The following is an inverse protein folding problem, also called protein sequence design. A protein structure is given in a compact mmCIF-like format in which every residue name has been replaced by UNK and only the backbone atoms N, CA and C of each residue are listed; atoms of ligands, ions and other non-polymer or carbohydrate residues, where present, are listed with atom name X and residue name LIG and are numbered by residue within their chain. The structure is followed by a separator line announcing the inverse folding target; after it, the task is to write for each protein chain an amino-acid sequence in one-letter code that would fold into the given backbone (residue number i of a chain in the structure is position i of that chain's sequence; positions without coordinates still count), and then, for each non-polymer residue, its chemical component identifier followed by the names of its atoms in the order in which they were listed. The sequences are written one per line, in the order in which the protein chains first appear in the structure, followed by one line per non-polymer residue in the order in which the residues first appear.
data_IF_601165898176
#
_entry.id   IF_601165898176
#
_cell.length_a   1.000
_cell.length_b   1.000
_cell.length_c   1.000
_cell.angle_alpha   90.00
_cell.angle_beta   90.00
_cell.angle_gamma   90.00
#
_symmetry.space_group_name_H-M   'P 1'
#
loop_
_entity.id
_entity.type
_entity.pdbx_description
1 polymer ?
#
# COMPACT_ATOMS: atom_id res chain seq x y z
N UNK A 1 11.14 5.91 6.78
CA UNK A 1 12.66 4.95 6.26
C UNK A 1 13.84 5.49 7.00
N UNK A 2 14.18 6.04 7.85
CA UNK A 2 14.54 7.14 8.36
C UNK A 2 15.70 6.04 9.86
N UNK A 3 15.01 5.38 9.91
CA UNK A 3 15.85 4.04 10.66
C UNK A 3 16.66 2.52 9.97
N UNK A 4 16.19 2.57 8.66
CA UNK A 4 16.14 1.33 7.99
C UNK A 4 17.42 0.50 7.21
N UNK A 5 17.59 1.87 6.83
CA UNK A 5 18.63 1.95 5.56
C UNK A 5 19.12 3.25 4.81
N UNK A 6 20.53 3.57 4.89
CA UNK A 6 20.85 4.65 4.19
C UNK A 6 21.77 3.97 2.95
N UNK A 7 21.26 3.68 1.94
CA UNK A 7 21.50 2.83 0.72
C UNK A 7 20.96 3.82 -0.09
N UNK A 8 21.76 3.68 -1.39
CA UNK A 8 21.48 4.65 -2.82
C UNK A 8 20.76 3.80 -3.24
N UNK A 9 19.14 4.53 -3.71
CA UNK A 9 18.40 3.63 -4.56
C UNK A 9 18.59 4.50 -6.28
N UNK A 10 18.19 3.24 -7.15
CA UNK A 10 17.70 4.01 -8.56
C UNK A 10 16.60 4.48 -8.90
N UNK A 11 16.11 5.82 -9.67
CA UNK A 11 14.68 5.73 -10.41
C UNK A 11 14.67 4.70 -11.23
N UNK A 12 13.64 3.71 -11.30
CA UNK A 12 12.83 3.01 -12.38
C UNK A 12 11.92 3.58 -13.32
N UNK A 13 12.07 3.90 -14.27
CA UNK A 13 11.05 4.44 -15.26
C UNK A 13 10.68 3.11 -15.76
N UNK A 14 9.18 2.68 -15.13
CA UNK A 14 8.56 1.48 -15.48
C UNK A 14 8.31 1.09 -16.92
N UNK A 15 7.89 2.28 -17.99
CA UNK A 15 8.29 1.90 -19.68
C UNK A 15 9.57 0.99 -19.83
N UNK A 16 10.31 1.15 -19.56
CA UNK A 16 11.76 0.93 -20.11
C UNK A 16 11.97 -0.23 -19.17
N UNK A 17 11.60 -0.59 -17.81
CA UNK A 17 11.84 -2.03 -17.11
C UNK A 17 11.04 -3.03 -17.74
N UNK A 18 9.41 -2.54 -18.38
CA UNK A 18 8.83 -3.13 -19.01
C UNK A 18 9.40 -3.85 -20.88
N UNK A 19 10.20 -3.24 -21.20
CA UNK A 19 10.98 -2.68 -22.54
C UNK A 19 12.22 -3.97 -22.01
N UNK A 20 12.66 -4.13 -21.01
CA UNK A 20 13.82 -4.75 -20.53
C UNK A 20 13.24 -6.39 -20.13
N UNK A 21 12.15 -6.00 -19.78
CA UNK A 21 11.56 -7.93 -19.55
C UNK A 21 10.95 -8.44 -20.37
N UNK A 22 10.87 -7.46 -21.51
CA UNK A 22 10.07 -8.03 -22.66
C UNK A 22 10.98 -9.07 -23.77
N UNK A 23 12.61 -8.31 -23.26
CA UNK A 23 13.64 -9.05 -24.30
C UNK A 23 14.03 -10.24 -23.35
N UNK A 24 13.54 -10.39 -21.86
CA UNK A 24 13.84 -11.78 -21.37
C UNK A 24 12.81 -12.86 -21.27
N UNK A 25 11.72 -12.83 -21.84
CA UNK A 25 10.47 -13.13 -22.62
C UNK A 25 9.37 -13.03 -21.10
N UNK A 26 9.46 -11.73 -20.56
CA UNK A 26 8.49 -11.38 -19.25
C UNK A 26 7.64 -10.75 -20.35
N UNK A 27 6.26 -11.34 -19.94
CA UNK A 27 4.75 -10.35 -20.36
C UNK A 27 4.47 -9.43 -19.39
N UNK A 28 4.57 -8.06 -19.08
CA UNK A 28 3.94 -7.40 -18.03
C UNK A 28 2.52 -8.14 -18.26
N UNK A 29 1.57 -8.17 -16.39
CA UNK A 29 0.62 -8.59 -16.26
C UNK A 29 -0.41 -7.11 -15.83
N UNK A 30 0.51 -6.95 -14.70
CA UNK A 30 -0.60 -5.74 -13.86
C UNK A 30 0.63 -5.00 -13.33
N UNK A 31 0.07 -3.48 -13.52
CA UNK A 31 1.07 -2.65 -12.32
C UNK A 31 0.18 -1.12 -11.94
N UNK A 32 -0.02 -1.12 -10.38
CA UNK A 32 -0.71 -0.68 -9.37
C UNK A 32 -0.02 0.45 -8.18
N UNK A 33 -0.38 1.23 -7.77
CA UNK A 33 -0.09 1.93 -7.02
C UNK A 33 -0.02 0.58 -5.72
N UNK A 34 0.74 0.85 -4.32
CA UNK A 34 0.43 0.49 -3.11
C UNK A 34 -1.07 0.75 -2.41
N UNK A 35 -1.32 1.62 -2.23
CA UNK A 35 -2.71 2.34 -2.36
C UNK A 35 -3.82 2.10 -3.03
N UNK A 36 -3.88 1.67 -4.22
CA UNK A 36 -4.91 1.12 -4.70
C UNK A 36 -4.88 -0.28 -5.20
N UNK A 37 -4.00 -1.21 -4.44
CA UNK A 37 -3.82 -2.38 -4.06
C UNK A 37 -4.56 -2.61 -3.14
N UNK A 38 -4.02 -2.04 -1.90
CA UNK A 38 -3.98 -1.90 -0.59
C UNK A 38 -5.93 -1.58 -0.23
N UNK A 39 -6.61 -0.61 -1.09
CA UNK A 39 -8.07 -0.43 -1.11
C UNK A 39 -9.18 -1.36 -1.64
N UNK A 40 -8.01 -2.07 -2.62
CA UNK A 40 -8.99 -3.04 -3.75
C UNK A 40 -9.00 -4.48 -2.78
N UNK A 41 -8.00 -4.70 -1.84
CA UNK A 41 -7.97 -6.16 -1.68
C UNK A 41 -8.41 -5.88 0.02
N UNK A 42 -8.27 -4.28 0.88
CA UNK A 42 -8.45 -4.86 2.20
C UNK A 42 -9.91 -5.03 2.64
N UNK A 43 -10.87 -5.11 2.10
CA UNK A 43 -12.32 -5.65 2.20
C UNK A 43 -12.59 -6.77 2.85
N UNK A 44 -12.02 -8.14 2.10
CA UNK A 44 -12.28 -9.29 2.23
C UNK A 44 -11.98 -9.78 3.76
N UNK A 45 -12.16 -10.84 4.17
CA UNK A 45 -12.24 -11.25 5.28
C UNK A 45 -10.96 -12.06 5.83
N UNK A 46 -10.29 -12.38 4.88
CA UNK A 46 -9.01 -13.09 4.57
C UNK A 46 -8.00 -11.89 4.90
N UNK A 47 -7.64 -10.82 3.98
CA UNK A 47 -7.16 -9.90 4.21
C UNK A 47 -7.19 -9.51 5.33
N UNK A 48 -8.68 -9.04 6.20
CA UNK A 48 -8.49 -8.54 6.94
C UNK A 48 -7.85 -9.15 8.44
N UNK A 49 -8.10 -10.52 8.30
CA UNK A 49 -7.42 -11.56 9.18
C UNK A 49 -5.63 -11.07 9.52
N UNK A 50 -5.78 -11.50 8.53
CA UNK A 50 -3.87 -11.36 7.92
C UNK A 50 -3.69 -10.02 8.65
N UNK A 51 -4.34 -8.45 8.24
CA UNK A 51 -3.48 -7.48 9.06
C UNK A 51 -3.81 -7.76 9.89
N UNK A 52 -4.50 -7.85 10.94
CA UNK A 52 -4.84 -8.05 12.24
C UNK A 52 -3.66 -9.25 13.10
N UNK A 53 -3.59 -10.01 12.26
CA UNK A 53 -2.24 -11.03 12.71
C UNK A 53 -1.05 -10.68 12.70
N UNK A 54 -0.15 -9.79 11.43
CA UNK A 54 0.54 -9.32 11.51
C UNK A 54 1.03 -7.53 12.12
N UNK A 55 -0.33 -7.53 12.95
CA UNK A 55 -0.61 -5.76 13.51
C UNK A 55 0.19 -5.14 12.10
N UNK A 56 -0.37 -4.93 11.27
CA UNK A 56 0.05 -4.02 9.99
C UNK A 56 -0.39 -2.55 10.14
N UNK A 57 -1.56 -2.37 10.90
CA UNK A 57 -2.03 -1.30 10.81
C UNK A 57 -2.23 -0.65 12.51
N UNK A 58 -2.16 0.32 13.11
CA UNK A 58 -2.31 1.11 14.12
C UNK A 58 -3.79 0.82 14.06
N UNK A 59 -4.37 0.72 15.80
CA UNK A 59 -5.70 1.30 16.00
C UNK A 59 -5.66 2.44 16.19
N UNK A 60 -6.99 3.38 15.76
CA UNK A 60 -6.66 4.74 15.45
C UNK A 60 -8.54 4.87 16.36
N UNK A 61 -8.52 5.65 17.69
CA UNK A 61 -9.87 5.83 18.48
C UNK A 61 -10.10 7.55 18.53
N UNK A 62 -11.13 8.20 17.91
CA UNK A 62 -11.71 9.15 18.34
C UNK A 62 -11.05 9.84 19.76
N UNK A 63 -11.11 10.78 20.07
CA UNK A 63 -10.80 11.23 21.50
C UNK A 63 -12.24 11.08 22.45
N UNK A 64 -12.24 11.17 23.66
CA UNK A 64 -13.30 10.88 24.89
C UNK A 64 -12.69 11.72 25.64
N UNK A 65 -13.44 12.56 26.28
CA UNK A 65 -13.74 13.21 27.72
C UNK A 65 -13.54 12.02 28.86
N UNK A 66 -14.16 10.98 28.74
CA UNK A 66 -14.51 9.43 29.35
C UNK A 66 -13.41 9.17 29.37
N UNK A 67 -12.95 8.37 30.03
CA UNK A 67 -11.64 7.79 30.42
C UNK A 67 -12.11 5.92 30.53
N UNK A 68 -13.19 6.33 30.94
CA UNK A 68 -13.88 4.50 30.66
C UNK A 68 -13.97 4.08 29.95
N UNK A 69 -14.09 5.16 28.25
CA UNK A 69 -14.51 4.85 27.05
C UNK A 69 -13.08 4.28 26.58
N UNK A 70 -11.92 5.14 27.17
CA UNK A 70 -10.53 5.08 26.37
C UNK A 70 -10.08 3.91 26.37
N UNK A 71 -9.81 2.77 25.42
CA UNK A 71 -9.39 1.38 25.49
C UNK A 71 -7.58 1.62 25.01
N UNK A 72 -7.14 2.78 24.63
CA UNK A 72 -5.75 2.93 24.55
C UNK A 72 -5.36 4.08 24.66
N UNK A 73 -3.88 4.27 24.76
CA UNK A 73 -3.31 5.30 25.24
C UNK A 73 -3.53 6.37 24.03
N UNK A 74 -3.61 7.62 24.40
CA UNK A 74 -3.72 8.82 23.52
C UNK A 74 -2.92 8.91 22.59
N UNK A 75 -3.12 8.82 21.12
CA UNK A 75 -2.08 9.06 20.05
C UNK A 75 -2.33 10.50 19.63
N UNK A 76 -1.17 10.56 18.91
CA UNK A 76 -0.78 12.36 18.36
C UNK A 76 -1.69 12.27 17.47
N UNK A 77 -3.11 12.95 17.64
CA UNK A 77 -4.05 12.75 16.73
C UNK A 77 -4.13 13.53 15.58
N UNK A 78 -2.59 14.49 15.64
CA UNK A 78 -2.29 15.60 14.22
C UNK A 78 -2.07 14.57 12.84
N UNK A 79 -1.23 13.60 13.13
CA UNK A 79 -0.90 12.61 12.47
C UNK A 79 -1.95 11.46 12.08
N UNK A 80 -3.19 12.00 12.29
CA UNK A 80 -4.33 10.57 12.01
C UNK A 80 -5.35 11.31 11.49
N UNK A 81 -5.64 12.92 11.25
CA UNK A 81 -6.40 13.71 10.47
C UNK A 81 -7.60 12.96 9.89
N UNK A 82 -6.68 12.07 8.56
CA UNK A 82 -7.46 11.44 7.74
C UNK A 82 -8.48 10.12 8.64
N UNK A 83 -8.43 9.90 9.60
CA UNK A 83 -8.71 8.44 10.38
C UNK A 83 -9.89 9.42 11.08
N UNK A 84 -9.99 10.41 11.47
CA UNK A 84 -10.48 11.45 12.25
C UNK A 84 -12.10 11.68 11.15
N UNK A 85 -11.51 11.91 10.44
CA UNK A 85 -12.49 12.25 9.19
C UNK A 85 -13.06 10.83 8.27
N UNK A 86 -12.17 10.19 8.22
CA UNK A 86 -13.17 9.02 8.10
C UNK A 86 -13.92 8.37 8.93
N UNK A 87 -13.98 8.27 10.12
CA UNK A 87 -14.71 7.87 11.22
C UNK A 87 -15.97 8.82 10.91
N UNK A 88 -15.55 9.84 11.07
CA UNK A 88 -16.82 11.43 11.28
C UNK A 88 -17.76 11.13 9.86
N UNK A 89 -17.02 11.29 9.09
CA UNK A 89 -17.82 10.76 7.18
C UNK A 89 -18.85 9.46 7.16
N UNK A 90 -18.68 8.60 8.46
CA UNK A 90 -19.24 7.02 8.65
C UNK A 90 -20.24 7.32 9.35
N UNK A 91 -20.13 7.91 10.40
CA UNK A 91 -21.00 8.60 11.23
C UNK A 91 -22.02 9.52 10.62
N UNK A 92 -21.82 10.25 9.55
CA UNK A 92 -23.02 11.12 9.24
C UNK A 92 -23.64 10.33 8.29
N UNK A 93 -23.21 9.11 7.86
CA UNK A 93 -24.02 7.93 7.17
C UNK A 93 -25.14 7.06 8.07
N UNK A 94 -24.23 6.42 9.27
CA UNK A 94 -24.96 5.94 10.03
C UNK A 94 -24.41 6.45 11.39
N UNK A 95 -25.24 7.26 12.48
CA UNK A 95 -24.87 7.91 13.30
C UNK A 95 -24.69 6.87 14.51
N UNK A 96 -23.33 6.96 15.17
CA UNK A 96 -22.54 5.97 16.50
C UNK A 96 -22.06 4.48 15.81
N UNK A 97 -22.22 4.67 14.57
CA UNK A 97 -21.98 3.18 14.21
C UNK A 97 -20.41 2.90 14.57
N UNK A 98 -19.68 3.83 14.35
CA UNK A 98 -18.29 3.66 14.33
C UNK A 98 -17.26 4.43 15.12
N UNK A 99 -16.14 4.38 16.62
CA UNK A 99 -15.74 5.27 16.98
C UNK A 99 -14.35 5.17 16.91
N UNK A 100 -13.99 3.68 16.15
CA UNK A 100 -12.28 3.43 15.89
C UNK A 100 -12.14 2.76 14.62
N UNK A 101 -10.88 3.21 14.04
CA UNK A 101 -10.47 2.71 12.87
C UNK A 101 -9.08 1.86 12.81
N UNK A 102 -8.65 0.85 12.15
CA UNK A 102 -7.41 0.48 11.83
C UNK A 102 -6.82 1.46 10.66
N UNK A 103 -5.40 2.25 10.66
CA UNK A 103 -4.88 2.98 9.83
C UNK A 103 -3.20 2.83 10.00
N UNK A 104 -2.52 3.71 9.20
CA UNK A 104 -1.34 4.08 9.53
C UNK A 104 -1.26 5.57 9.89
N UNK A 105 -0.28 6.29 10.41
CA UNK A 105 0.09 7.96 10.22
C UNK A 105 -0.39 8.50 8.33
N UNK A 106 -0.31 9.74 9.19
CA UNK A 106 -0.23 10.76 7.40
C UNK A 106 1.14 10.03 6.79
N UNK A 107 1.99 10.29 7.61
CA UNK A 107 3.39 10.28 7.15
C UNK A 107 3.56 8.62 6.32
N UNK A 108 3.49 8.01 7.01
CA UNK A 108 3.58 6.31 7.03
C UNK A 108 2.39 5.62 5.46
N UNK A 109 1.07 6.63 5.71
CA UNK A 109 0.86 6.18 4.15
C UNK A 109 1.02 6.76 3.09
N UNK A 110 1.62 8.28 3.67
CA UNK A 110 2.78 9.47 2.56
C UNK A 110 3.65 8.35 1.79
N UNK A 111 4.50 7.41 2.48
CA UNK A 111 5.64 6.82 2.37
C UNK A 111 5.17 5.40 1.82
N UNK A 112 3.99 4.56 2.06
CA UNK A 112 3.67 3.62 1.37
C UNK A 112 3.38 3.63 0.19
N UNK A 113 2.59 4.79 -0.17
CA UNK A 113 1.69 5.20 -1.11
C UNK A 113 2.75 5.08 -2.49
N UNK A 114 4.24 5.48 -1.57
CA UNK A 114 5.54 5.84 -3.40
C UNK A 114 6.01 4.56 -3.57
N UNK A 115 5.56 3.39 -2.85
CA UNK A 115 5.83 2.28 -3.43
C UNK A 115 4.70 1.44 -4.64
N UNK A 116 4.86 0.36 -5.57
CA UNK A 116 4.15 0.42 -6.56
C UNK A 116 4.04 -1.15 -6.27
N UNK A 117 3.10 -1.84 -6.68
CA UNK A 117 3.25 -3.52 -6.86
C UNK A 117 3.02 -3.51 -8.39
N UNK A 118 3.75 -4.47 -8.76
CA UNK A 118 3.98 -5.15 -10.48
C UNK A 118 4.10 -6.43 -10.30
N UNK A 119 3.59 -6.96 -11.41
CA UNK A 119 3.66 -8.37 -11.57
C UNK A 119 4.06 -8.76 -13.38
N UNK A 120 4.58 -9.97 -13.34
CA UNK A 120 5.11 -10.25 -14.76
C UNK A 120 5.19 -11.32 -14.81
N UNK A 121 4.32 -12.31 -16.08
CA UNK A 121 4.43 -13.52 -16.13
C UNK A 121 5.49 -14.07 -16.99
N UNK A 122 6.28 -15.34 -16.99
CA UNK A 122 6.97 -15.81 -17.72
C UNK A 122 6.33 -16.59 -18.84
N UNK A 123 6.93 -16.33 -19.88
CA UNK A 123 6.29 -16.92 -21.34
C UNK A 123 7.57 -17.87 -21.50
N UNK A 124 7.00 -18.64 -22.15
CA UNK A 124 7.84 -20.06 -22.70
C UNK A 124 8.98 -19.29 -23.63
N UNK A 125 10.09 -19.89 -23.14
CA UNK A 125 11.52 -20.10 -24.68
C UNK A 125 11.30 -18.95 -25.78
N UNK A 126 12.02 -17.95 -25.35
CA UNK A 126 12.44 -16.08 -25.94
C UNK A 126 13.92 -17.56 -26.87
N UNK A 127 14.03 -17.82 -28.02
CA UNK A 127 14.83 -18.27 -28.74
C UNK A 127 16.04 -16.82 -28.78
N UNK A 128 17.40 -17.40 -28.39
CA UNK A 128 18.44 -16.12 -28.02
C UNK A 128 19.02 -15.59 -29.80
N UNK A 129 17.85 -16.20 -30.69
CA UNK A 129 18.53 -16.59 -32.12
C UNK A 129 18.41 -15.23 -32.79
N UNK A 130 17.77 -13.85 -32.71
CA UNK A 130 17.04 -12.87 -33.36
C UNK A 130 17.45 -11.71 -33.26
N UNK A 131 18.83 -11.62 -32.48
CA UNK A 131 19.62 -10.12 -32.20
C UNK A 131 20.34 -9.86 -33.00
N UNK A 132 21.05 -11.00 -34.16
CA UNK A 132 21.91 -10.51 -35.48
C UNK A 132 21.05 -10.03 -36.86
N UNK A 133 20.08 -8.74 -36.57
CA UNK A 133 19.92 -8.61 -37.99
C UNK A 133 20.44 -7.56 -38.10
N UNK A 134 21.82 -7.55 -39.25
CA UNK A 134 22.71 -6.97 -40.27
C UNK A 134 22.81 -5.59 -39.63
N UNK A 135 23.47 -5.00 -39.40
CA UNK A 135 23.92 -3.57 -40.12
C UNK A 135 24.66 -3.75 -41.06
N UNK A 136 23.68 -3.39 -42.40
CA UNK A 136 24.41 -3.06 -43.36
C UNK A 136 24.33 -1.41 -43.68
#
# INVERSE_FOLDING_TARGET
LDKVVDCPEYLVYFPLLEKLAKKHGLKYVERQTFKDYFDANQGTQESRCLLEKMKALEYYELPTDNPHQQRRPPIDHTRYTHAEKYINDANIQHPNSVRSCRTLSKEEWDMASLYIIFAFQKTHHVKYDDCNVSEQ
#
